data_IF_279563617404
#
_entry.id   IF_279563617404
#
_cell.length_a   1.000
_cell.length_b   1.000
_cell.length_c   1.000
_cell.angle_alpha   90.00
_cell.angle_beta   90.00
_cell.angle_gamma   90.00
#
_symmetry.space_group_name_H-M   'P 1'
#
loop_
_entity.id
_entity.type
_entity.pdbx_description
1 polymer ?
#
# COMPACT_ATOMS: atom_id res chain seq x y z
N UNK A 1 0.50 8.53 -25.12
CA UNK A 1 0.43 7.21 -25.57
C UNK A 1 1.41 6.92 -23.78
N UNK A 2 0.89 6.14 -23.13
CA UNK A 2 0.69 5.51 -21.33
C UNK A 2 2.09 5.17 -21.22
N UNK A 3 2.80 4.17 -22.32
CA UNK A 3 4.27 3.85 -21.55
C UNK A 3 5.39 4.75 -22.00
N UNK A 4 5.53 6.06 -22.60
CA UNK A 4 5.98 6.72 -22.86
C UNK A 4 5.49 7.97 -21.82
N UNK A 5 4.28 7.75 -21.10
CA UNK A 5 4.57 9.37 -20.60
C UNK A 5 5.16 9.08 -19.54
N UNK A 6 4.62 7.19 -18.80
CA UNK A 6 5.05 6.46 -17.19
C UNK A 6 7.29 6.61 -17.22
N UNK A 7 7.56 6.29 -18.18
CA UNK A 7 8.71 6.27 -18.52
C UNK A 7 8.97 8.10 -18.29
N UNK A 8 8.58 8.78 -18.92
CA UNK A 8 8.94 10.57 -18.61
C UNK A 8 8.84 10.88 -17.37
N UNK A 9 8.03 10.07 -16.47
CA UNK A 9 7.05 10.87 -15.17
C UNK A 9 8.50 9.74 -14.30
N UNK A 10 9.02 8.99 -14.39
CA UNK A 10 9.83 7.79 -13.66
C UNK A 10 11.55 8.91 -13.57
N UNK A 11 11.55 9.16 -15.31
CA UNK A 11 12.73 10.59 -14.88
C UNK A 11 12.71 11.26 -14.70
N UNK A 12 11.66 12.25 -14.68
CA UNK A 12 11.45 13.73 -13.74
C UNK A 12 11.32 13.37 -12.30
N UNK A 13 10.95 12.05 -11.63
CA UNK A 13 10.90 12.46 -10.20
C UNK A 13 12.41 12.15 -9.66
N UNK A 14 13.05 10.61 -10.49
CA UNK A 14 14.24 10.48 -9.96
C UNK A 14 15.45 11.48 -10.00
N UNK A 15 15.10 12.81 -10.84
CA UNK A 15 15.89 13.99 -10.81
C UNK A 15 15.73 14.33 -9.63
N UNK A 16 14.76 14.33 -8.71
CA UNK A 16 14.71 14.97 -7.44
C UNK A 16 14.42 14.34 -5.96
N UNK A 17 14.38 13.15 -6.70
CA UNK A 17 14.18 12.45 -5.42
C UNK A 17 14.87 10.83 -5.38
N UNK A 18 15.75 10.55 -4.49
CA UNK A 18 16.30 9.50 -4.64
C UNK A 18 15.34 8.34 -3.84
N UNK A 19 14.28 8.46 -3.09
CA UNK A 19 13.24 7.58 -2.90
C UNK A 19 13.20 6.90 -4.11
N UNK A 20 12.88 5.30 -3.18
CA UNK A 20 12.33 4.18 -4.31
C UNK A 20 10.64 4.68 -5.06
N UNK A 21 10.62 3.80 -5.88
CA UNK A 21 9.21 4.39 -6.96
C UNK A 21 8.09 3.33 -6.89
N UNK A 22 7.00 3.59 -6.81
CA UNK A 22 6.16 2.43 -6.47
C UNK A 22 5.50 3.17 -8.01
N UNK A 23 5.56 1.51 -8.89
CA UNK A 23 5.30 1.65 -10.23
C UNK A 23 3.44 1.39 -10.50
N UNK A 24 2.62 2.38 -10.78
CA UNK A 24 1.22 1.79 -11.18
C UNK A 24 0.79 2.46 -12.56
N UNK A 25 0.54 0.77 -12.63
CA UNK A 25 -0.56 0.53 -14.03
C UNK A 25 -1.22 -1.14 -14.19
N UNK A 26 -2.00 -0.70 -14.99
CA UNK A 26 -2.89 -1.80 -15.50
C UNK A 26 -2.23 -2.00 -16.40
N UNK A 27 -1.60 -1.67 -17.60
CA UNK A 27 -1.28 -2.08 -18.71
C UNK A 27 0.33 -2.45 -19.03
N UNK A 28 0.43 -3.92 -19.43
CA UNK A 28 1.87 -4.45 -19.51
C UNK A 28 2.63 -3.45 -20.05
N UNK A 29 2.41 -3.10 -21.52
CA UNK A 29 3.26 -2.03 -22.17
C UNK A 29 4.10 -1.15 -21.36
N UNK A 30 3.14 -0.85 -20.55
CA UNK A 30 3.57 0.49 -19.58
C UNK A 30 4.36 0.22 -18.42
N UNK A 31 4.16 -0.91 -17.78
CA UNK A 31 5.01 -1.52 -16.77
C UNK A 31 6.44 -2.00 -17.20
N UNK A 32 6.46 -2.57 -18.39
CA UNK A 32 7.52 -3.28 -19.50
C UNK A 32 8.60 -1.89 -19.19
N UNK A 33 8.21 -1.26 -19.98
CA UNK A 33 8.85 0.09 -20.06
C UNK A 33 9.29 1.19 -19.02
N UNK A 34 8.66 1.18 -17.97
CA UNK A 34 8.81 1.55 -16.86
C UNK A 34 9.62 0.99 -15.95
N UNK A 35 9.79 -0.15 -15.93
CA UNK A 35 10.83 -1.09 -15.04
C UNK A 35 12.12 -1.43 -16.01
N UNK A 36 12.11 -0.78 -17.42
CA UNK A 36 13.22 -1.20 -18.05
C UNK A 36 13.83 0.07 -18.02
N UNK A 37 13.20 1.72 -17.59
CA UNK A 37 13.76 2.98 -17.33
C UNK A 37 14.04 3.21 -16.20
N UNK A 38 13.67 2.13 -15.19
CA UNK A 38 13.91 2.92 -13.95
C UNK A 38 14.94 1.71 -12.91
N UNK A 39 16.14 2.58 -12.63
CA UNK A 39 17.28 2.26 -11.41
C UNK A 39 17.21 2.55 -10.48
N UNK A 40 17.25 0.85 -10.19
CA UNK A 40 17.02 0.39 -8.55
C UNK A 40 15.77 -0.66 -8.08
N UNK A 41 15.48 -1.23 -7.23
CA UNK A 41 14.17 -1.87 -6.89
C UNK A 41 12.65 -1.12 -6.88
N UNK A 42 12.17 -1.50 -7.41
CA UNK A 42 10.51 -0.58 -7.63
C UNK A 42 9.52 -1.58 -7.13
N UNK A 43 8.86 -1.01 -6.39
CA UNK A 43 7.39 -1.87 -6.31
C UNK A 43 6.44 -1.00 -7.44
N UNK A 44 5.82 -2.81 -7.71
CA UNK A 44 4.70 -3.09 -8.79
C UNK A 44 3.21 -2.91 -8.36
N UNK A 45 2.34 -1.80 -8.44
CA UNK A 45 0.76 -1.57 -8.12
C UNK A 45 0.53 -2.08 -9.55
N UNK A 46 -0.19 -3.15 -9.96
CA UNK A 46 -0.25 -4.20 -8.61
C UNK A 46 -0.87 -5.69 -9.85
N UNK A 47 -0.86 -6.85 -8.88
CA UNK A 47 -1.10 -7.81 -9.44
C UNK A 47 -2.60 -8.55 -8.55
N UNK A 48 -3.07 -8.90 -9.20
CA UNK A 48 -4.61 -9.62 -8.72
C UNK A 48 -4.31 -10.81 -9.02
N UNK A 49 -5.11 -11.95 -8.32
CA UNK A 49 -5.21 -13.14 -8.56
C UNK A 49 -5.35 -14.03 -9.61
N UNK A 50 -6.15 -13.06 -10.57
CA UNK A 50 -6.52 -13.72 -11.80
C UNK A 50 -5.21 -14.61 -12.27
N UNK A 51 -5.55 -16.05 -12.94
CA UNK A 51 -4.03 -16.85 -13.22
C UNK A 51 -3.31 -16.06 -14.71
N UNK A 52 -4.26 -15.63 -15.40
CA UNK A 52 -3.76 -14.73 -16.59
C UNK A 52 -2.75 -13.57 -16.15
N UNK A 53 -3.53 -13.06 -15.73
CA UNK A 53 -2.67 -11.90 -14.48
C UNK A 53 -1.36 -11.94 -13.88
N UNK A 54 -1.35 -13.22 -13.04
CA UNK A 54 -0.16 -13.53 -12.18
C UNK A 54 0.76 -14.06 -13.28
N UNK A 55 0.75 -14.88 -14.54
CA UNK A 55 1.17 -15.43 -15.14
C UNK A 55 1.82 -14.41 -16.04
N UNK A 56 1.63 -13.46 -16.30
CA UNK A 56 2.04 -12.07 -17.23
C UNK A 56 3.15 -11.62 -16.33
N UNK A 57 2.55 -10.70 -15.01
CA UNK A 57 3.19 -9.79 -13.93
C UNK A 57 4.30 -10.09 -13.40
N UNK A 58 4.08 -11.50 -12.87
CA UNK A 58 5.17 -12.26 -11.71
C UNK A 58 6.68 -12.24 -12.35
N UNK A 59 6.81 -13.07 -13.73
CA UNK A 59 7.40 -13.17 -14.40
C UNK A 59 8.85 -11.58 -14.40
N UNK A 60 7.70 -10.42 -15.07
CA UNK A 60 7.99 -9.53 -15.60
C UNK A 60 8.71 -8.76 -13.81
N UNK A 61 8.28 -8.91 -13.09
CA UNK A 61 8.60 -8.56 -11.25
C UNK A 61 10.30 -9.43 -11.23
N UNK A 62 9.98 -10.58 -11.46
CA UNK A 62 11.34 -11.95 -10.81
C UNK A 62 12.21 -11.10 -12.10
N UNK A 63 12.37 -10.61 -13.46
CA UNK A 63 12.81 -9.97 -14.69
C UNK A 63 13.93 -8.82 -13.70
N UNK A 64 13.00 -8.24 -13.33
CA UNK A 64 13.33 -6.54 -13.06
C UNK A 64 13.89 -7.20 -11.56
N UNK A 65 13.79 -7.90 -10.71
CA UNK A 65 14.16 -7.45 -9.08
C UNK A 65 13.40 -7.03 -8.15
N UNK A 66 11.57 -6.46 -8.70
CA UNK A 66 11.11 -5.93 -8.29
C UNK A 66 9.99 -6.36 -6.92
N UNK A 67 9.23 -5.46 -6.47
CA UNK A 67 8.67 -6.08 -5.43
C UNK A 67 7.18 -6.20 -5.96
N UNK A 68 6.32 -6.29 -5.68
CA UNK A 68 4.72 -6.31 -5.97
C UNK A 68 3.88 -6.54 -4.86
N UNK A 69 2.50 -5.51 -5.21
CA UNK A 69 1.62 -5.33 -5.00
C UNK A 69 0.66 -6.11 -5.10
N UNK A 70 0.03 -7.28 -4.30
CA UNK A 70 -1.08 -8.53 -4.15
C UNK A 70 -1.77 -8.03 -3.86
N UNK A 71 -3.21 -7.72 -4.86
CA UNK A 71 -4.48 -7.32 -4.35
C UNK A 71 -5.16 -8.81 -3.90
N UNK A 72 -6.08 -8.42 -2.56
CA UNK A 72 -6.32 -9.81 -2.25
C UNK A 72 -8.22 -9.83 -2.81
N UNK A 73 -8.17 -9.68 -4.48
CA UNK A 73 -9.11 -9.83 -4.83
C UNK A 73 -9.03 -10.58 -6.56
N UNK A 74 -9.57 -11.48 -7.22
CA UNK A 74 -9.70 -12.48 -8.00
C UNK A 74 -10.82 -12.30 -9.00
N UNK A 75 -11.30 -12.71 -10.33
CA UNK A 75 -12.13 -12.86 -11.26
C UNK A 75 -13.65 -12.81 -11.05
N UNK A 76 -14.12 -12.96 -9.71
CA UNK A 76 -15.00 -12.80 -8.70
C UNK A 76 -15.58 -11.79 -8.06
N UNK A 77 -14.40 -10.85 -8.30
CA UNK A 77 -14.73 -9.80 -7.64
C UNK A 77 -13.68 -9.52 -6.17
N UNK A 78 -13.96 -8.44 -5.23
CA UNK A 78 -14.04 -8.28 -3.87
C UNK A 78 -15.01 -9.10 -2.94
N UNK A 79 -14.32 -9.73 -2.42
CA UNK A 79 -15.03 -10.81 -1.12
C UNK A 79 -15.48 -9.88 0.06
N UNK A 80 -16.72 -9.69 0.77
CA UNK A 80 -17.00 -9.65 2.57
C UNK A 80 -16.39 -10.17 3.26
N UNK A 81 -15.87 -11.49 2.86
CA UNK A 81 -15.64 -12.29 4.00
C UNK A 81 -14.23 -12.33 4.23
N UNK A 82 -13.52 -11.57 5.21
CA UNK A 82 -12.15 -11.90 5.53
C UNK A 82 -10.97 -13.20 5.25
N UNK A 83 -11.85 -14.38 5.43
CA UNK A 83 -11.17 -15.63 5.34
C UNK A 83 -10.67 -15.63 3.62
N UNK A 84 -11.77 -15.22 3.53
CA UNK A 84 -12.09 -15.10 1.32
C UNK A 84 -10.72 -14.75 0.93
N UNK A 85 -10.25 -13.26 1.13
CA UNK A 85 -9.41 -12.49 1.14
C UNK A 85 -7.99 -13.25 1.44
N UNK A 86 -8.43 -13.73 2.93
CA UNK A 86 -6.75 -14.45 3.03
C UNK A 86 -6.81 -15.22 2.23
N UNK A 87 -7.67 -16.61 1.62
CA UNK A 87 -7.42 -17.34 0.76
C UNK A 87 -6.51 -16.59 -0.86
N UNK A 88 -7.31 -16.15 -0.81
CA UNK A 88 -6.81 -15.34 -2.49
C UNK A 88 -5.51 -15.09 -1.54
N UNK A 89 -5.03 -13.89 -0.80
CA UNK A 89 -3.70 -13.67 -0.67
C UNK A 89 -2.56 -14.58 -0.18
N UNK A 90 -3.14 -15.50 0.15
CA UNK A 90 -2.31 -16.66 0.21
C UNK A 90 -2.24 -17.62 -1.34
N UNK A 91 -2.89 -17.31 -2.07
CA UNK A 91 -2.64 -17.95 -3.29
C UNK A 91 -1.93 -17.04 -4.40
N UNK A 92 -1.85 -15.62 -4.04
CA UNK A 92 -0.84 -14.83 -4.89
C UNK A 92 0.65 -15.09 -4.18
N UNK A 93 0.82 -15.16 -2.59
CA UNK A 93 2.02 -15.46 -2.11
C UNK A 93 2.52 -16.83 -2.78
N UNK A 94 2.11 -17.77 -2.98
CA UNK A 94 2.20 -18.88 -3.03
C UNK A 94 2.81 -18.82 -4.65
N UNK A 95 1.55 -18.66 -5.65
CA UNK A 95 2.25 -18.27 -7.18
C UNK A 95 3.66 -17.54 -7.06
N UNK A 96 3.64 -16.07 -6.50
CA UNK A 96 4.64 -15.78 -6.30
C UNK A 96 5.99 -16.43 -5.95
N UNK A 97 6.09 -17.01 -5.31
CA UNK A 97 6.67 -18.24 -4.50
C UNK A 97 7.51 -19.08 -5.79
N UNK A 98 6.71 -19.88 -6.90
CA UNK A 98 6.57 -20.37 -7.73
C UNK A 98 7.48 -19.74 -8.93
N UNK A 99 7.47 -18.23 -8.97
CA UNK A 99 8.53 -17.54 -9.95
C UNK A 99 9.40 -16.99 -9.12
N UNK A 100 9.84 -17.74 -8.13
CA UNK A 100 10.59 -17.19 -7.53
C UNK A 100 11.22 -16.09 -6.38
N UNK A 101 10.19 -15.44 -6.14
CA UNK A 101 10.15 -14.19 -5.44
C UNK A 101 10.06 -14.11 -4.53
N UNK A 102 10.84 -13.74 -3.54
CA UNK A 102 10.55 -13.67 -2.40
C UNK A 102 9.43 -13.04 -1.18
N UNK A 103 9.21 -13.66 -0.22
CA UNK A 103 7.76 -13.32 0.78
C UNK A 103 8.05 -11.76 0.96
N UNK A 104 9.37 -10.95 1.33
CA UNK A 104 9.59 -10.03 1.79
C UNK A 104 8.97 -8.94 0.70
N UNK A 105 9.54 -9.37 -0.69
CA UNK A 105 9.13 -8.66 -1.82
C UNK A 105 7.50 -8.62 -2.41
N UNK A 106 6.65 -9.90 -2.02
CA UNK A 106 5.13 -9.92 -1.90
C UNK A 106 4.30 -8.84 -0.84
N UNK A 107 3.51 -7.93 -1.17
CA UNK A 107 3.27 -7.06 -0.17
C UNK A 107 1.71 -7.13 -0.82
N UNK A 108 0.91 -7.62 0.63
CA UNK A 108 -0.63 -7.90 -0.27
C UNK A 108 -1.21 -6.47 0.57
N UNK A 109 -2.18 -6.24 -0.46
CA UNK A 109 -3.33 -5.34 -0.37
C UNK A 109 -4.72 -5.80 0.03
N UNK A 110 -5.47 -5.86 1.38
CA UNK A 110 -6.64 -6.52 1.40
C UNK A 110 -7.67 -5.97 1.12
N UNK A 111 -7.35 -4.66 0.63
CA UNK A 111 -8.02 -3.81 -0.03
C UNK A 111 -10.00 -2.89 0.64
N UNK A 112 -9.22 -2.23 0.82
CA UNK A 112 -9.51 -1.48 2.00
C UNK A 112 -11.11 -0.42 1.16
N UNK A 113 -12.37 -1.16 1.48
CA UNK A 113 -14.07 -0.45 0.71
C UNK A 113 -13.93 0.64 1.90
N UNK A 114 -15.58 1.11 0.89
CA UNK A 114 -15.76 2.66 1.42
C UNK A 114 -16.66 2.29 2.48
N UNK A 115 -16.58 2.83 3.93
CA UNK A 115 -17.47 2.56 5.02
C UNK A 115 -18.98 3.51 4.51
N UNK A 116 -18.95 4.59 3.13
CA UNK A 116 -20.49 4.89 3.12
C UNK A 116 -21.21 4.10 2.15
N UNK A 117 -20.59 3.08 1.76
CA UNK A 117 -21.70 1.75 0.89
C UNK A 117 -21.80 0.83 1.78
N UNK A 118 -21.03 0.73 2.66
CA UNK A 118 -21.66 -0.41 4.22
C UNK A 118 -20.87 -0.11 5.01
N UNK A 119 -21.40 0.31 6.43
CA UNK A 119 -20.93 0.40 7.62
C UNK A 119 -19.30 -1.24 8.16
N UNK A 120 -19.74 -1.89 7.43
CA UNK A 120 -18.92 -3.08 7.80
C UNK A 120 -17.71 -3.06 7.37
N UNK A 121 -18.00 -2.21 6.34
CA UNK A 121 -16.05 -2.50 5.53
C UNK A 121 -14.97 -2.05 5.99
N UNK A 122 -15.09 -0.98 7.24
CA UNK A 122 -14.22 -1.09 8.14
C UNK A 122 -13.72 -2.19 9.05
N UNK A 123 -14.33 -2.65 9.09
CA UNK A 123 -14.22 -4.24 10.51
C UNK A 123 -13.78 -5.46 9.19
N UNK A 124 -14.53 -5.63 7.94
CA UNK A 124 -14.10 -6.46 7.71
C UNK A 124 -12.40 -6.36 6.78
N UNK A 125 -12.28 -4.95 6.42
CA UNK A 125 -10.63 -4.68 6.31
C UNK A 125 -9.80 -4.65 7.29
N UNK A 126 -10.03 -4.69 8.39
CA UNK A 126 -9.18 -4.98 9.68
C UNK A 126 -8.94 -5.95 9.92
N UNK A 127 -10.31 -6.79 10.06
CA UNK A 127 -10.03 -8.46 10.40
C UNK A 127 -9.46 -8.97 9.35
N UNK A 128 -9.17 -8.56 7.98
CA UNK A 128 -8.18 -8.88 6.63
C UNK A 128 -7.03 -8.82 7.31
N UNK A 129 -6.90 -7.64 7.53
CA UNK A 129 -5.36 -7.62 8.29
C UNK A 129 -5.04 -8.31 9.34
N UNK A 130 -5.74 -8.38 10.31
CA UNK A 130 -5.22 -9.50 11.09
C UNK A 130 -4.76 -10.19 10.91
N UNK A 131 -6.01 -11.09 10.01
CA UNK A 131 -5.85 -12.59 9.46
C UNK A 131 -4.49 -12.80 8.40
N UNK A 132 -3.96 -11.74 7.68
CA UNK A 132 -2.81 -11.83 7.23
C UNK A 132 -1.48 -11.84 7.90
N UNK A 133 -1.99 -10.60 8.74
CA UNK A 133 -0.66 -10.57 9.69
C UNK A 133 -0.32 -11.90 10.58
N UNK A 134 -1.60 -12.44 10.96
CA UNK A 134 -1.32 -13.43 11.93
C UNK A 134 -1.28 -15.23 11.29
N UNK A 135 -1.46 -15.25 10.23
CA UNK A 135 -1.31 -16.31 9.41
C UNK A 135 -0.53 -16.57 8.05
N UNK A 136 -0.21 -15.44 7.78
CA UNK A 136 0.84 -15.30 6.56
C UNK A 136 2.36 -14.38 6.92
N UNK A 137 1.68 -13.80 7.51
CA UNK A 137 2.98 -12.60 8.23
C UNK A 137 4.00 -11.93 7.02
N UNK A 138 3.17 -11.23 5.88
CA UNK A 138 3.39 -10.71 5.05
C UNK A 138 3.14 -9.12 4.99
N UNK A 139 4.31 -8.49 4.62
CA UNK A 139 4.00 -7.09 4.40
C UNK A 139 2.81 -7.15 3.45
N UNK A 140 1.97 -5.58 4.37
CA UNK A 140 1.00 -5.31 4.27
C UNK A 140 0.61 -3.71 3.61
N UNK A 141 -0.03 -3.61 2.28
CA UNK A 141 -0.03 -2.27 1.91
C UNK A 141 -1.50 -2.04 1.40
N UNK A 142 -2.17 -0.34 1.75
CA UNK A 142 -3.52 -0.47 1.58
C UNK A 142 -3.88 1.46 0.66
N UNK A 143 -4.50 1.46 -0.18
CA UNK A 143 -5.06 2.71 -0.58
C UNK A 143 -5.82 3.53 0.37
N UNK A 144 -5.36 3.84 1.66
CA UNK A 144 -5.86 4.37 3.33
C UNK A 144 -7.11 5.06 2.68
N UNK A 145 -7.16 6.21 1.35
CA UNK A 145 -8.03 7.01 1.73
C UNK A 145 -9.57 6.28 1.21
N UNK A 146 -9.39 5.02 0.71
CA UNK A 146 -10.38 4.63 -0.06
C UNK A 146 -11.58 3.85 0.97
N UNK A 147 -11.51 4.23 2.47
CA UNK A 147 -12.17 3.84 3.22
C UNK A 147 -13.26 5.22 3.74
N UNK A 148 -13.01 6.22 3.03
CA UNK A 148 -13.52 7.32 3.22
C UNK A 148 -14.27 8.32 1.94
N UNK A 149 -14.14 7.09 0.86
CA UNK A 149 -14.85 7.79 -0.42
C UNK A 149 -15.99 7.90 -0.35
N UNK A 150 -16.32 9.05 -0.63
CA UNK A 150 -18.03 9.77 -0.80
C UNK A 150 -18.46 10.28 0.24
N UNK A 151 -17.23 10.16 1.65
CA UNK A 151 -17.57 11.25 2.82
C UNK A 151 -17.20 12.44 2.82
N UNK A 152 -18.10 13.45 3.89
CA UNK A 152 -17.51 14.66 4.15
C UNK A 152 -15.95 14.17 5.12
N UNK A 153 -15.57 15.27 5.19
CA UNK A 153 -14.36 15.00 6.19
C UNK A 153 -13.36 14.10 6.24
N UNK A 154 -12.89 13.30 4.57
CA UNK A 154 -12.57 12.57 4.33
C UNK A 154 -10.51 12.27 5.59
N UNK A 155 -10.22 13.72 5.39
CA UNK A 155 -9.00 13.64 5.94
C UNK A 155 -8.86 13.02 7.35
N UNK A 156 -10.14 13.86 8.80
CA UNK A 156 -10.33 13.42 10.29
C UNK A 156 -10.73 11.45 10.06
N UNK A 157 -11.36 10.73 8.93
CA UNK A 157 -11.49 9.67 8.58
C UNK A 157 -10.39 8.36 8.42
N UNK A 158 -9.76 9.14 7.39
CA UNK A 158 -8.69 8.73 7.08
C UNK A 158 -7.13 8.31 7.87
N UNK A 159 -7.70 9.50 9.00
CA UNK A 159 -6.52 9.88 10.18
C UNK A 159 -6.68 8.74 11.17
N UNK A 160 -8.06 8.54 11.25
CA UNK A 160 -9.04 7.91 12.39
C UNK A 160 -8.23 6.05 11.98
N UNK A 161 -8.49 5.99 10.63
CA UNK A 161 -8.75 4.35 9.89
C UNK A 161 -7.28 4.41 10.19
N UNK A 162 -6.00 4.76 10.00
CA UNK A 162 -4.65 4.46 9.84
C UNK A 162 -4.09 3.62 10.79
N UNK A 163 -4.05 4.25 12.56
CA UNK A 163 -3.51 3.67 13.40
C UNK A 163 -4.57 2.63 13.72
N UNK A 164 -5.79 2.48 13.41
CA UNK A 164 -6.30 1.42 14.09
C UNK A 164 -5.82 -0.43 12.96
N UNK A 165 -5.67 0.21 11.23
CA UNK A 165 -5.17 -0.37 10.21
C UNK A 165 -3.36 -1.00 10.69
N UNK A 166 -2.77 0.28 11.48
CA UNK A 166 -1.56 -0.43 12.13
C UNK A 166 -1.12 -1.35 13.07
N UNK A 167 -2.57 -0.93 13.43
CA UNK A 167 -2.29 -2.13 15.03
C UNK A 167 -2.82 -3.88 14.47
N UNK A 168 -3.45 -3.80 13.47
CA UNK A 168 -3.94 -4.46 12.80
C UNK A 168 -2.99 -5.21 11.94
N UNK A 169 -2.17 -4.85 11.89
CA UNK A 169 -1.08 -5.24 11.20
C UNK A 169 -0.62 -4.47 10.06
N UNK A 170 -1.00 -3.45 9.50
CA UNK A 170 -0.84 -3.02 8.06
C UNK A 170 0.75 -1.84 8.01
N UNK A 171 1.68 -2.35 7.15
CA UNK A 171 3.32 -1.90 7.23
C UNK A 171 3.38 -0.94 6.27
N UNK A 172 2.58 -0.49 5.73
CA UNK A 172 2.36 0.54 4.59
C UNK A 172 1.61 1.37 4.12
N UNK A 173 1.06 2.38 3.73
CA UNK A 173 -0.28 2.91 3.14
C UNK A 173 0.03 3.36 1.56
N UNK A 174 -1.00 3.63 0.76
CA UNK A 174 -0.86 4.52 -0.19
C UNK A 174 -1.70 6.02 0.44
N UNK A 175 -1.10 6.79 0.98
CA UNK A 175 -2.01 8.03 1.12
C UNK A 175 -1.42 9.14 1.08
N UNK A 176 -1.92 10.60 1.16
CA UNK A 176 -1.27 11.83 0.94
C UNK A 176 -0.43 12.17 2.44
N UNK A 177 0.92 12.18 2.36
CA UNK A 177 1.55 12.03 3.90
C UNK A 177 1.14 14.30 3.69
N UNK A 178 1.23 15.04 3.02
CA UNK A 178 0.69 16.35 3.06
C UNK A 178 -0.33 16.79 4.24
N UNK A 179 -1.13 16.00 4.42
CA UNK A 179 -2.36 16.11 5.03
C UNK A 179 -2.19 16.05 6.45
N UNK A 180 -1.93 16.84 7.17
CA UNK A 180 -1.47 17.27 8.54
C UNK A 180 -2.18 16.27 9.47
N UNK A 181 -3.32 15.58 9.44
CA UNK A 181 -4.68 14.96 10.24
C UNK A 181 -3.86 13.49 9.90
N UNK A 182 -3.37 13.37 8.75
CA UNK A 182 -3.10 11.65 8.14
C UNK A 182 -1.45 11.74 9.10
N UNK A 183 -0.78 12.78 8.42
CA UNK A 183 0.61 12.52 9.02
C UNK A 183 0.86 12.66 10.80
N UNK A 184 -0.11 12.91 11.17
CA UNK A 184 -0.09 12.82 12.84
C UNK A 184 -0.27 11.99 13.78
N UNK A 185 -1.37 11.69 12.39
CA UNK A 185 -2.33 10.10 12.98
C UNK A 185 -1.25 8.61 12.74
N UNK A 186 -0.26 8.94 11.92
CA UNK A 186 0.75 7.95 11.78
C UNK A 186 1.86 8.03 12.42
N UNK A 187 2.65 8.76 12.98
CA UNK A 187 3.19 9.69 14.16
C UNK A 187 2.86 9.38 15.48
N UNK A 188 1.41 9.55 15.64
CA UNK A 188 0.40 8.67 16.61
C UNK A 188 0.75 7.59 17.21
N UNK A 189 0.38 6.76 15.94
CA UNK A 189 0.20 5.20 15.73
C UNK A 189 1.38 4.52 16.14
N UNK A 190 2.92 5.64 15.15
CA UNK A 190 3.92 5.02 15.78
C UNK A 190 4.26 4.77 17.12
N UNK A 191 3.89 6.17 17.19
CA UNK A 191 4.66 6.26 19.38
C UNK A 191 3.79 5.11 20.13
N UNK A 192 2.35 4.88 20.28
CA UNK A 192 1.71 4.15 20.88
C UNK A 192 1.80 2.64 20.59
N UNK A 193 2.16 1.77 19.55
CA UNK A 193 2.48 0.49 18.79
C UNK A 193 4.10 0.09 19.55
N UNK A 194 5.02 1.48 19.93
CA UNK A 194 6.00 1.02 20.22
C UNK A 194 7.05 1.57 19.68
N UNK A 195 6.88 2.15 18.25
CA UNK A 195 8.16 1.99 17.31
C UNK A 195 8.96 3.44 17.76
N UNK A 196 8.50 4.90 18.49
CA UNK A 196 9.12 5.68 18.53
C UNK A 196 9.90 5.62 20.00
N UNK A 197 11.06 5.37 19.97
CA UNK A 197 11.92 5.22 21.22
C UNK A 197 11.84 6.85 21.95
N UNK A 198 11.72 6.67 22.93
CA UNK A 198 11.84 8.30 23.94
C UNK A 198 10.54 8.76 22.76
N UNK A 199 9.81 8.91 22.76
CA UNK A 199 8.91 9.74 21.38
C UNK A 199 9.74 10.98 21.01
N UNK A 200 10.89 10.38 20.40
CA UNK A 200 11.48 11.18 19.91
C UNK A 200 11.44 12.08 18.36
N UNK A 201 10.44 11.31 17.47
CA UNK A 201 10.00 11.34 16.48
C UNK A 201 8.99 12.73 16.51
N UNK A 202 8.05 12.22 17.51
CA UNK A 202 6.33 12.69 17.93
C UNK A 202 7.19 13.93 18.52
N UNK A 203 7.89 14.00 19.44
CA UNK A 203 8.65 15.64 19.81
C UNK A 203 9.23 16.38 19.30
N UNK A 204 10.06 15.86 17.79
CA UNK A 204 11.01 16.63 17.15
C UNK A 204 9.56 17.07 16.22
N UNK A 205 8.86 16.18 15.55
CA UNK A 205 7.58 16.58 14.73
C UNK A 205 7.15 17.88 15.24
N UNK A 206 6.32 17.75 16.52
CA UNK A 206 5.96 18.76 16.85
C UNK A 206 6.03 20.39 17.55
N UNK A 207 7.30 19.93 17.41
CA UNK A 207 8.43 21.31 17.29
C UNK A 207 8.25 21.92 16.13
N UNK A 208 8.55 21.07 15.26
CA UNK A 208 9.02 21.62 13.95
C UNK A 208 7.40 22.50 12.92
N UNK A 209 6.43 21.84 13.68
CA UNK A 209 4.90 22.29 13.06
C UNK A 209 4.71 23.69 14.12
N UNK A 210 4.97 24.34 15.41
CA UNK A 210 4.69 24.81 16.10
C UNK A 210 5.93 26.05 15.56
N UNK A 211 7.48 25.99 14.81
CA UNK A 211 8.18 26.99 14.39
C UNK A 211 7.83 27.11 13.23
N UNK A 212 6.88 26.31 12.24
CA UNK A 212 6.36 26.96 11.10
C UNK A 212 5.12 28.04 10.76
N UNK A 213 4.06 27.42 12.59
CA UNK A 213 3.22 28.22 12.75
C UNK A 213 3.75 29.72 12.89
N UNK A 214 4.86 29.76 14.27
CA UNK A 214 5.19 31.10 14.16
C UNK A 214 5.82 32.00 13.61
N UNK A 215 6.32 31.38 11.89
CA UNK A 215 6.59 31.62 10.75
C UNK A 215 5.62 32.46 9.98
N UNK A 216 5.05 32.05 10.16
CA UNK A 216 3.45 32.94 9.35
C UNK A 216 2.39 33.93 9.99
#
# INVERSE_FOLDING_TARGET
>A
DEPALLVAAIKAVSEVSELPICIDSSVMEALEAALAAYEGKALVNSVTAEDERMDRILPLVKKHGAAVIGMANDETGISMVPEERLAIARRIVQRAAEYGIPKEDVIIDPIAMTVAADPTCGLITLETMRLIRDELGNNMICGASNVSFGLPDRATVNAAFLPLAMHAGLTCAITNPLVPEVRRAVLAGDLLLGHDEYAMRWIASYRADLAQASSK
#
